data_IF_435883519790
#
_entry.id   IF_435883519790
#
_cell.length_a   1.000
_cell.length_b   1.000
_cell.length_c   1.000
_cell.angle_alpha   90.00
_cell.angle_beta   90.00
_cell.angle_gamma   90.00
#
_symmetry.space_group_name_H-M   'P 1'
#
loop_
_entity.id
_entity.type
_entity.pdbx_description
1 polymer ?
#
# COMPACT_ATOMS: atom_id res chain seq x y z
N UNK A 1 -25.61 3.64 -25.10
CA UNK A 1 -25.46 4.65 -23.80
C UNK A 1 -23.80 5.39 -23.35
N UNK A 2 -22.82 5.13 -22.90
CA UNK A 2 -21.26 5.56 -22.61
C UNK A 2 -21.38 6.05 -23.32
N UNK A 3 -20.88 5.91 -25.20
CA UNK A 3 -20.41 7.06 -25.96
C UNK A 3 -21.41 8.03 -25.80
N UNK A 4 -22.56 8.41 -25.60
CA UNK A 4 -23.46 9.47 -25.32
C UNK A 4 -23.24 10.59 -24.38
N UNK A 5 -22.72 9.63 -23.50
CA UNK A 5 -21.84 10.43 -22.23
C UNK A 5 -20.59 11.18 -22.69
N UNK A 6 -19.97 10.43 -22.89
CA UNK A 6 -18.38 10.24 -23.19
C UNK A 6 -17.95 11.06 -24.32
N UNK A 7 -18.60 10.75 -25.26
CA UNK A 7 -18.10 11.41 -26.73
C UNK A 7 -18.61 13.07 -26.87
N UNK A 8 -19.40 13.88 -26.27
CA UNK A 8 -19.78 15.08 -26.13
C UNK A 8 -18.78 16.13 -26.39
N UNK A 9 -17.94 15.67 -24.72
CA UNK A 9 -16.26 15.71 -24.44
C UNK A 9 -15.78 15.68 -25.30
N UNK A 10 -15.34 14.79 -25.55
CA UNK A 10 -14.16 14.21 -26.46
C UNK A 10 -14.17 14.99 -28.52
N UNK A 11 -15.80 15.23 -28.19
CA UNK A 11 -15.66 15.96 -29.38
C UNK A 11 -15.44 17.37 -29.30
N UNK A 12 -15.75 17.70 -28.76
CA UNK A 12 -15.68 19.42 -27.86
C UNK A 12 -14.13 19.20 -27.91
N UNK A 13 -13.13 18.61 -27.11
CA UNK A 13 -11.53 19.05 -27.29
C UNK A 13 -10.91 18.58 -28.63
N UNK A 14 -11.65 17.33 -29.53
CA UNK A 14 -11.18 17.23 -30.85
C UNK A 14 -10.98 18.93 -31.93
N UNK A 15 -12.66 19.59 -31.78
CA UNK A 15 -13.29 20.52 -32.51
C UNK A 15 -12.36 21.88 -31.98
N UNK A 16 -12.14 22.16 -30.77
CA UNK A 16 -11.36 23.41 -30.07
C UNK A 16 -9.45 23.06 -30.59
N UNK A 17 -9.07 22.16 -30.17
CA UNK A 17 -7.77 21.79 -30.14
C UNK A 17 -7.21 20.83 -31.14
N UNK A 18 -7.95 20.59 -32.39
CA UNK A 18 -7.14 19.41 -33.32
C UNK A 18 -6.65 18.46 -32.92
N UNK A 19 -5.64 18.09 -33.31
CA UNK A 19 -5.13 16.94 -33.38
C UNK A 19 -3.62 17.15 -32.37
N UNK A 20 -3.42 18.24 -31.49
CA UNK A 20 -2.70 18.20 -30.53
C UNK A 20 -3.41 17.73 -29.32
N UNK A 21 -4.61 17.96 -29.17
CA UNK A 21 -5.26 16.91 -28.36
C UNK A 21 -5.47 15.40 -28.53
N UNK A 22 -5.59 15.06 -29.64
CA UNK A 22 -5.15 13.33 -30.10
C UNK A 22 -3.77 13.04 -29.52
N UNK A 23 -2.87 13.40 -30.20
CA UNK A 23 -1.32 13.86 -29.44
C UNK A 23 -1.36 13.64 -27.98
N UNK A 24 -1.83 14.59 -27.35
CA UNK A 24 -1.29 14.78 -25.99
C UNK A 24 -2.35 13.74 -25.03
N UNK A 25 -3.02 13.47 -25.32
CA UNK A 25 -4.23 12.73 -24.56
C UNK A 25 -4.14 11.30 -24.79
N UNK A 26 -3.85 10.46 -26.07
CA UNK A 26 -4.27 9.77 -26.28
C UNK A 26 -1.91 9.37 -26.67
N UNK A 27 -1.66 9.73 -27.05
CA UNK A 27 -0.48 9.40 -27.64
C UNK A 27 0.78 9.64 -26.24
N UNK A 28 0.67 11.01 -25.99
CA UNK A 28 1.98 10.95 -24.88
C UNK A 28 1.43 10.38 -23.48
N UNK A 29 -0.04 10.53 -23.10
CA UNK A 29 -0.16 9.56 -22.24
C UNK A 29 -0.15 8.32 -22.12
N UNK A 30 -0.80 7.70 -22.67
CA UNK A 30 -0.26 6.07 -23.15
C UNK A 30 0.99 5.65 -23.14
N UNK A 31 1.83 6.49 -23.99
CA UNK A 31 3.38 6.37 -24.46
C UNK A 31 3.96 6.56 -23.14
N UNK A 32 3.97 8.39 -23.06
CA UNK A 32 4.73 8.75 -21.91
C UNK A 32 4.52 8.62 -20.45
N UNK A 33 2.99 8.51 -19.90
CA UNK A 33 2.68 8.17 -18.77
C UNK A 33 2.81 6.66 -18.38
N UNK A 34 2.94 5.86 -19.04
CA UNK A 34 3.26 4.36 -19.20
C UNK A 34 4.65 4.07 -19.13
N UNK A 35 5.34 4.49 -19.84
CA UNK A 35 7.01 4.53 -20.46
C UNK A 35 7.94 6.03 -20.05
N UNK A 36 7.89 6.57 -19.84
CA UNK A 36 8.52 8.01 -19.75
C UNK A 36 9.23 8.04 -18.36
N UNK A 37 8.91 7.15 -17.67
CA UNK A 37 9.63 7.03 -16.27
C UNK A 37 10.11 8.08 -15.27
N UNK A 38 8.90 8.34 -15.18
CA UNK A 38 8.33 8.76 -14.01
C UNK A 38 7.80 7.72 -13.22
N UNK A 39 7.88 7.91 -11.48
CA UNK A 39 7.33 6.75 -11.06
C UNK A 39 7.86 5.32 -10.82
N UNK A 40 9.30 4.75 -11.42
CA UNK A 40 9.68 3.42 -11.41
C UNK A 40 9.69 3.17 -10.07
N UNK A 41 8.36 1.44 -9.68
CA UNK A 41 8.29 1.04 -8.80
C UNK A 41 8.44 -0.61 -9.52
N UNK A 42 9.18 -1.30 -8.26
CA UNK A 42 8.97 -2.79 -8.58
C UNK A 42 7.78 -3.68 -8.79
N UNK A 43 7.90 -4.53 -9.36
CA UNK A 43 6.29 -5.61 -10.03
C UNK A 43 5.94 -5.67 -8.79
N UNK A 44 6.51 -6.01 -7.38
CA UNK A 44 5.93 -6.26 -5.93
C UNK A 44 5.11 -5.05 -5.52
N UNK A 45 5.53 -3.86 -5.87
CA UNK A 45 5.23 -2.63 -4.86
C UNK A 45 3.45 -2.41 -4.76
N UNK A 46 2.63 -3.07 -5.72
CA UNK A 46 1.35 -2.94 -5.70
C UNK A 46 0.90 -3.66 -4.17
N UNK A 47 1.35 -4.91 -4.61
CA UNK A 47 1.23 -5.98 -3.41
C UNK A 47 1.66 -5.73 -2.19
N UNK A 48 2.79 -5.19 -1.61
CA UNK A 48 3.91 -4.69 -0.50
C UNK A 48 2.25 -3.15 -0.12
N UNK A 49 2.39 -2.72 -1.11
CA UNK A 49 1.13 -1.24 -0.60
C UNK A 49 -0.03 -1.88 -0.59
N UNK A 50 -0.41 -3.30 -1.03
CA UNK A 50 -2.07 -3.28 -0.71
C UNK A 50 -2.19 -3.79 0.73
N UNK A 51 -1.26 -5.02 0.83
CA UNK A 51 -1.27 -5.28 1.82
C UNK A 51 -0.97 -4.21 3.53
N UNK A 52 -0.21 -3.63 3.17
CA UNK A 52 -0.14 -1.77 4.26
C UNK A 52 -0.92 -1.39 4.24
N UNK A 53 -1.85 -0.73 3.46
CA UNK A 53 -3.15 0.22 3.29
C UNK A 53 -4.38 -0.79 4.05
N UNK A 54 -4.49 -2.22 3.32
CA UNK A 54 -5.33 -3.10 4.18
C UNK A 54 -5.19 -3.41 5.34
N UNK A 55 -4.55 -3.00 6.16
CA UNK A 55 -4.16 -3.22 7.93
C UNK A 55 -5.87 -3.02 8.81
N UNK A 56 -6.15 -3.36 9.43
CA UNK A 56 -5.80 -4.64 10.11
C UNK A 56 -6.30 -6.08 9.17
N UNK A 57 -7.50 -5.65 8.19
CA UNK A 57 -7.65 -6.85 7.11
C UNK A 57 -6.79 -7.78 6.78
N UNK A 58 -6.04 -7.39 6.04
CA UNK A 58 -4.44 -8.20 5.41
C UNK A 58 -4.94 -9.74 6.31
N UNK A 59 -5.01 -9.58 7.58
CA UNK A 59 -5.04 -11.21 8.10
C UNK A 59 -6.33 -12.02 7.47
N UNK A 60 -7.07 -11.52 7.02
CA UNK A 60 -8.60 -12.25 6.19
C UNK A 60 -8.06 -12.99 5.26
N UNK A 61 -6.85 -12.24 4.56
CA UNK A 61 -6.53 -12.68 3.38
C UNK A 61 -6.27 -14.57 3.01
N UNK A 62 -5.63 -14.98 4.27
CA UNK A 62 -5.68 -16.41 4.20
C UNK A 62 -7.45 -17.32 3.66
N UNK A 63 -8.08 -16.46 4.48
CA UNK A 63 -9.80 -16.51 4.68
C UNK A 63 -10.01 -16.57 3.46
N UNK A 64 -10.16 -15.58 2.36
CA UNK A 64 -10.31 -15.32 1.23
C UNK A 64 -9.48 -16.58 -0.18
N UNK A 65 -8.36 -17.13 0.07
CA UNK A 65 -7.73 -17.74 -0.81
C UNK A 65 -8.43 -19.50 0.06
N UNK A 66 -8.67 -19.74 1.28
CA UNK A 66 -9.43 -20.61 1.57
C UNK A 66 -10.41 -21.26 0.82
N UNK A 67 -11.47 -19.60 1.31
CA UNK A 67 -12.41 -19.80 0.37
C UNK A 67 -12.30 -20.25 -0.99
N UNK A 68 -11.84 -19.13 -1.70
CA UNK A 68 -11.68 -19.36 -3.66
C UNK A 68 -11.63 -20.87 -3.70
N UNK A 69 -10.01 -21.66 -3.42
CA UNK A 69 -9.71 -23.23 -3.32
C UNK A 69 -11.02 -24.23 -3.15
N UNK A 70 -11.14 -23.65 -1.59
CA UNK A 70 -12.88 -24.46 -1.95
C UNK A 70 -13.98 -24.46 -2.19
N UNK A 71 -14.08 -23.40 -3.42
CA UNK A 71 -15.00 -23.63 -4.01
C UNK A 71 -14.71 -23.73 -5.61
N UNK A 72 -13.61 -23.64 -6.05
CA UNK A 72 -12.92 -24.61 -7.23
C UNK A 72 -13.36 -25.80 -6.57
N UNK A 73 -12.73 -26.85 -5.80
CA UNK A 73 -13.31 -28.11 -5.31
C UNK A 73 -14.36 -28.58 -5.33
N UNK A 74 -15.51 -27.47 -4.96
CA UNK A 74 -17.09 -27.48 -5.27
C UNK A 74 -17.82 -27.28 -6.72
N UNK A 75 -17.13 -26.92 -7.58
CA UNK A 75 -17.19 -26.40 -8.46
C UNK A 75 -18.10 -25.31 -8.48
N UNK A 76 -18.48 -24.53 -7.86
CA UNK A 76 -18.57 -23.37 -7.20
C UNK A 76 -18.09 -22.07 -8.04
N UNK A 77 -18.11 -21.25 -9.19
CA UNK A 77 -17.73 -20.20 -9.56
C UNK A 77 -18.29 -19.15 -8.90
N UNK A 78 -19.04 -18.62 -7.72
CA UNK A 78 -19.59 -17.33 -7.63
C UNK A 78 -18.32 -16.33 -7.13
N UNK A 79 -17.69 -16.75 -6.81
CA UNK A 79 -16.05 -15.81 -6.57
C UNK A 79 -15.51 -15.64 -7.72
N UNK A 80 -15.76 -15.57 -8.78
CA UNK A 80 -15.03 -15.60 -9.88
C UNK A 80 -14.73 -13.99 -10.61
N UNK A 81 -16.29 -13.74 -10.37
CA UNK A 81 -16.41 -11.83 -10.93
C UNK A 81 -15.26 -11.08 -10.27
N UNK A 82 -15.88 -11.27 -8.77
CA UNK A 82 -14.56 -10.30 -8.18
C UNK A 82 -13.39 -10.81 -8.02
N UNK A 83 -13.26 -11.78 -8.40
CA UNK A 83 -11.33 -12.03 -8.42
C UNK A 83 -11.04 -11.58 -9.89
N UNK A 84 -11.59 -11.83 -11.02
CA UNK A 84 -11.48 -11.78 -12.66
C UNK A 84 -11.46 -9.85 -12.43
N UNK A 85 -11.85 -9.11 -11.42
CA UNK A 85 -11.94 -7.81 -11.85
C UNK A 85 -10.65 -7.39 -10.71
N UNK A 86 -10.84 -8.40 -9.48
CA UNK A 86 -9.10 -7.56 -8.90
C UNK A 86 -7.95 -8.26 -9.79
N UNK A 87 -7.76 -9.17 -10.32
CA UNK A 87 -6.77 -9.44 -11.77
C UNK A 87 -6.44 -8.45 -12.69
N UNK A 88 -7.42 -8.03 -13.79
CA UNK A 88 -7.78 -7.42 -14.52
C UNK A 88 -7.38 -5.62 -14.08
N UNK A 89 -7.13 -5.59 -12.45
CA UNK A 89 -6.66 -3.90 -12.55
C UNK A 89 -5.08 -4.50 -11.88
N UNK A 90 -5.48 -5.74 -11.07
CA UNK A 90 -3.73 -5.45 -10.36
C UNK A 90 -2.58 -5.97 -11.77
N UNK A 91 -3.57 -6.85 -11.93
CA UNK A 91 -1.90 -7.48 -13.24
C UNK A 91 -1.19 -6.13 -13.70
N UNK A 92 -2.02 -5.95 -14.78
CA UNK A 92 -1.63 -4.65 -15.91
C UNK A 92 -1.03 -3.37 -15.19
N UNK A 93 -1.62 -3.45 -14.05
CA UNK A 93 -0.78 -1.96 -13.16
C UNK A 93 0.71 -2.30 -12.73
N UNK A 94 0.86 -3.98 -11.70
CA UNK A 94 1.87 -4.33 -11.12
C UNK A 94 2.97 -4.69 -12.61
N UNK A 95 2.55 -4.77 -13.67
CA UNK A 95 3.50 -4.58 -14.55
C UNK A 95 4.18 -3.55 -15.61
N UNK A 96 2.67 -2.42 -14.86
CA UNK A 96 3.69 -1.26 -15.82
C UNK A 96 4.65 -0.62 -15.12
N UNK A 97 5.95 0.11 -15.81
CA UNK A 97 7.11 0.48 -15.04
C UNK A 97 6.54 1.69 -14.43
N UNK A 98 5.94 2.92 -14.68
CA UNK A 98 5.17 3.74 -14.08
C UNK A 98 3.93 3.24 -13.28
N UNK A 99 4.49 3.52 -11.70
CA UNK A 99 3.51 2.95 -10.59
C UNK A 99 2.90 4.59 -10.34
N UNK A 100 1.51 4.73 -9.32
CA UNK A 100 1.10 5.41 -8.52
C UNK A 100 -0.18 4.35 -7.83
N UNK A 101 -0.60 5.04 -6.41
CA UNK A 101 -0.74 4.47 -5.27
C UNK A 101 -2.36 4.41 -5.66
N UNK A 102 -2.94 5.39 -6.00
CA UNK A 102 -4.39 5.14 -6.34
C UNK A 102 -4.57 4.49 -7.59
N UNK A 103 -3.96 4.10 -8.53
CA UNK A 103 -4.09 2.88 -9.31
C UNK A 103 -4.73 1.95 -9.47
N UNK A 104 -4.63 1.35 -8.32
CA UNK A 104 -5.78 0.55 -7.43
C UNK A 104 -6.35 0.71 -6.77
N UNK A 105 -7.06 2.13 -6.44
CA UNK A 105 -8.09 1.92 -5.69
C UNK A 105 -9.09 1.29 -6.42
N UNK A 106 -9.54 1.21 -7.71
CA UNK A 106 -10.69 0.29 -8.07
C UNK A 106 -10.56 -0.83 -8.10
N UNK A 107 -9.85 -1.94 -7.33
CA UNK A 107 -9.63 -3.33 -6.33
C UNK A 107 -10.61 -2.90 -5.55
N UNK A 108 -10.40 -2.29 -4.50
CA UNK A 108 -11.09 -1.94 -3.24
C UNK A 108 -12.55 -2.83 -2.81
N UNK A 109 -13.29 -2.64 -4.15
CA UNK A 109 -14.98 -3.12 -3.95
C UNK A 109 -14.41 -4.41 -4.41
N UNK A 110 -14.04 -4.98 -4.88
CA UNK A 110 -14.37 -6.22 -5.32
C UNK A 110 -13.52 -6.84 -4.58
N UNK A 111 -12.16 -6.56 -3.62
CA UNK A 111 -11.81 -7.19 -2.81
C UNK A 111 -12.82 -7.41 -1.44
N UNK A 112 -13.55 -6.22 -0.99
CA UNK A 112 -14.70 -6.08 -0.12
C UNK A 112 -15.50 -7.00 -0.29
N UNK A 113 -16.40 -7.06 -1.03
CA UNK A 113 -17.10 -8.06 -2.04
C UNK A 113 -16.85 -10.03 -1.55
N UNK A 114 -15.63 -9.96 -2.30
CA UNK A 114 -14.77 -10.90 -1.83
C UNK A 114 -14.65 -11.61 -0.84
N UNK A 115 -14.41 -10.86 -0.13
CA UNK A 115 -14.01 -10.69 1.83
C UNK A 115 -15.03 -11.07 2.41
N UNK A 116 -16.78 -10.63 1.81
CA UNK A 116 -17.68 -10.64 2.49
C UNK A 116 -18.01 -12.60 2.15
N UNK A 117 -18.01 -12.64 0.80
CA UNK A 117 -18.33 -13.94 0.78
C UNK A 117 -17.65 -14.93 1.32
N UNK A 118 -16.29 -14.40 1.60
CA UNK A 118 -15.31 -15.50 2.32
C UNK A 118 -16.25 -15.26 4.13
N UNK A 119 -16.33 -14.29 4.06
CA UNK A 119 -16.86 -14.18 6.02
C UNK A 119 -18.11 -15.18 5.96
N UNK A 120 -19.09 -14.74 5.04
CA UNK A 120 -20.30 -15.24 4.50
C UNK A 120 -20.15 -17.51 5.06
N UNK A 121 -19.51 -17.53 4.15
CA UNK A 121 -18.84 -18.97 4.15
C UNK A 121 -18.41 -19.44 5.45
N UNK A 122 -17.87 -18.63 6.12
CA UNK A 122 -16.84 -19.55 7.48
C UNK A 122 -17.84 -19.11 8.28
N UNK A 123 -19.34 -18.66 8.44
CA UNK A 123 -20.56 -18.56 9.68
C UNK A 123 -20.75 -20.04 9.75
N UNK A 124 -20.61 -20.85 9.07
CA UNK A 124 -21.05 -22.38 8.60
C UNK A 124 -19.66 -23.41 9.89
N UNK A 125 -17.97 -22.88 9.67
CA UNK A 125 -17.19 -23.28 10.36
C UNK A 125 -16.76 -22.45 11.21
N UNK A 126 -17.13 -21.69 12.74
CA UNK A 126 -17.33 -21.26 13.71
C UNK A 126 -15.81 -21.26 14.20
N UNK A 127 -15.09 -22.49 14.05
CA UNK A 127 -13.76 -22.52 15.05
C UNK A 127 -12.66 -21.90 13.83
N UNK A 128 -12.80 -21.60 12.78
CA UNK A 128 -12.23 -20.49 11.65
C UNK A 128 -12.14 -19.36 12.50
N UNK A 129 -13.24 -18.75 12.18
CA UNK A 129 -13.08 -17.38 12.83
C UNK A 129 -12.50 -17.12 14.19
N UNK A 130 -12.52 -17.95 15.25
CA UNK A 130 -12.55 -17.85 16.62
C UNK A 130 -10.82 -18.16 15.94
N UNK A 131 -10.06 -18.90 15.64
CA UNK A 131 -8.23 -19.19 15.81
C UNK A 131 -8.06 -18.24 14.65
N UNK A 132 -8.62 -17.31 13.69
CA UNK A 132 -8.00 -16.26 13.48
C UNK A 132 -8.22 -14.85 13.99
N UNK A 133 -8.80 -15.22 15.19
CA UNK A 133 -9.51 -13.65 15.85
C UNK A 133 -8.12 -13.94 17.09
N UNK A 134 -8.20 -15.23 17.14
CA UNK A 134 -6.59 -15.39 18.38
C UNK A 134 -5.19 -14.87 17.89
N UNK A 135 -5.05 -15.24 16.35
CA UNK A 135 -3.80 -15.26 15.88
C UNK A 135 -4.05 -13.24 15.45
N UNK A 136 -5.32 -12.90 15.40
CA UNK A 136 -4.84 -11.46 15.19
C UNK A 136 -4.23 -10.75 16.81
N UNK A 137 -4.53 -11.73 17.72
CA UNK A 137 -4.82 -10.89 19.27
C UNK A 137 -3.22 -11.22 19.77
N UNK A 138 -2.71 -12.11 19.26
CA UNK A 138 -0.71 -12.90 19.49
C UNK A 138 0.21 -11.83 18.22
N UNK A 139 -0.81 -11.46 17.34
CA UNK A 139 0.01 -10.23 16.07
C UNK A 139 0.20 -8.92 16.91
N UNK A 140 -0.98 -8.28 17.29
CA UNK A 140 -1.21 -6.34 17.70
C UNK A 140 0.02 -6.37 18.63
N UNK A 141 -0.01 -6.62 20.08
CA UNK A 141 0.99 -6.47 20.78
C UNK A 141 2.37 -6.03 19.71
N UNK A 142 2.95 -7.42 19.32
CA UNK A 142 4.18 -7.50 18.90
C UNK A 142 4.54 -6.08 17.60
N UNK A 143 3.55 -5.66 16.79
CA UNK A 143 3.40 -4.68 16.05
C UNK A 143 3.34 -3.57 16.58
N UNK A 144 3.40 -2.74 17.80
CA UNK A 144 2.91 -2.06 18.47
C UNK A 144 4.54 -1.65 19.18
N UNK A 145 5.52 -2.59 19.58
CA UNK A 145 6.93 -2.30 19.88
C UNK A 145 8.04 -2.69 18.93
N UNK A 146 7.36 -2.52 17.52
CA UNK A 146 8.62 -2.51 16.28
C UNK A 146 7.96 -1.47 15.25
N UNK A 147 7.64 -0.58 15.29
CA UNK A 147 6.83 0.22 14.40
C UNK A 147 8.43 0.84 13.70
N UNK A 148 9.92 0.38 14.30
CA UNK A 148 10.94 1.28 13.23
C UNK A 148 11.52 0.00 12.12
N UNK A 149 12.05 -1.34 12.46
CA UNK A 149 12.55 -1.68 11.60
C UNK A 149 12.54 -3.52 11.19
N UNK A 150 11.73 -4.05 11.59
CA UNK A 150 11.08 -5.41 11.27
C UNK A 150 11.12 -5.81 9.57
N UNK A 151 12.05 -6.63 9.05
CA UNK A 151 11.93 -7.11 7.60
C UNK A 151 10.74 -7.83 7.48
N UNK A 152 9.69 -7.92 6.43
CA UNK A 152 8.96 -8.90 6.03
C UNK A 152 8.77 -10.73 6.14
N UNK A 153 9.63 -11.03 6.94
CA UNK A 153 9.98 -12.24 6.71
C UNK A 153 9.48 -12.83 7.68
N UNK A 154 9.63 -12.71 8.99
CA UNK A 154 8.89 -13.14 10.14
C UNK A 154 7.20 -13.13 10.08
N UNK A 155 6.74 -11.73 9.67
CA UNK A 155 5.51 -11.86 9.74
C UNK A 155 4.84 -12.98 8.41
N UNK A 156 5.64 -13.12 7.34
CA UNK A 156 4.90 -14.28 7.17
C UNK A 156 5.02 -15.41 7.34
N UNK A 157 6.33 -15.67 8.27
CA UNK A 157 6.79 -17.31 8.47
C UNK A 157 5.03 -17.45 10.14
N UNK A 158 4.89 -16.13 10.55
CA UNK A 158 3.80 -16.02 11.98
C UNK A 158 2.55 -16.54 11.16
N UNK A 159 2.24 -15.82 10.14
CA UNK A 159 1.12 -15.93 9.23
C UNK A 159 1.04 -17.36 8.79
N UNK A 160 2.77 -18.42 8.68
CA UNK A 160 1.90 -19.48 8.37
C UNK A 160 2.23 -20.50 9.12
N UNK A 161 2.85 -19.79 10.04
CA UNK A 161 2.82 -20.70 11.31
C UNK A 161 1.15 -21.17 11.90
N UNK A 162 0.36 -19.88 12.42
CA UNK A 162 -0.72 -19.30 12.80
C UNK A 162 -1.54 -20.18 11.51
N UNK A 163 -1.45 -20.34 10.40
CA UNK A 163 -2.47 -20.84 9.19
C UNK A 163 -2.39 -22.57 9.03
N UNK A 164 -1.35 -23.04 9.87
CA UNK A 164 -0.72 -24.37 10.39
C UNK A 164 -1.71 -24.58 11.41
N UNK A 165 -1.49 -23.96 12.77
CA UNK A 165 -2.24 -24.21 13.71
C UNK A 165 -4.01 -24.13 13.32
N UNK A 166 -3.80 -23.31 12.60
CA UNK A 166 -5.92 -23.47 12.62
C UNK A 166 -5.93 -24.42 11.88
N UNK A 167 -5.33 -25.07 10.89
CA UNK A 167 -5.82 -26.37 10.19
C UNK A 167 -5.76 -27.63 11.33
N UNK A 168 -5.09 -27.77 12.57
CA UNK A 168 -4.74 -28.32 13.37
C UNK A 168 -5.90 -28.37 14.00
N UNK A 169 -5.68 -27.18 14.95
CA UNK A 169 -7.13 -27.02 15.73
C UNK A 169 -8.50 -27.36 15.72
N UNK A 170 -8.74 -27.00 14.34
CA UNK A 170 -10.07 -27.36 13.79
C UNK A 170 -10.67 -28.85 13.64
N UNK A 171 -9.62 -29.60 13.72
CA UNK A 171 -9.01 -31.11 13.79
C UNK A 171 -9.72 -31.84 14.76
N UNK A 172 -9.74 -31.11 16.27
CA UNK A 172 -9.22 -31.19 17.37
C UNK A 172 -10.92 -30.39 18.28
N UNK A 173 -11.07 -29.12 18.40
CA UNK A 173 -12.10 -28.51 19.06
C UNK A 173 -12.98 -28.71 18.95
N UNK A 174 -14.12 -29.65 18.69
CA UNK A 174 -15.55 -30.17 17.95
C UNK A 174 -16.25 -29.71 18.98
N UNK A 175 -16.48 -29.61 20.17
CA UNK A 175 -17.42 -29.15 21.10
C UNK A 175 -17.52 -28.67 22.63
N UNK A 176 -18.30 -27.65 23.13
CA UNK A 176 -19.07 -27.47 23.98
C UNK A 176 -19.08 -26.14 25.08
N UNK A 177 -18.20 -25.17 25.05
CA UNK A 177 -18.81 -24.19 25.64
C UNK A 177 -18.50 -22.72 24.50
N UNK A 178 -19.40 -22.03 24.29
CA UNK A 178 -19.88 -20.96 23.06
C UNK A 178 -19.33 -19.75 24.12
N UNK A 179 -20.34 -19.22 24.97
CA UNK A 179 -20.92 -18.60 26.21
C UNK A 179 -19.37 -17.26 26.39
N UNK A 180 -18.14 -18.13 26.76
CA UNK A 180 -17.32 -17.73 27.33
C UNK A 180 -16.51 -17.00 25.51
N UNK A 181 -16.12 -17.30 25.60
CA UNK A 181 -15.70 -17.48 23.80
C UNK A 181 -16.32 -16.07 23.42
N UNK A 182 -17.64 -15.77 23.45
CA UNK A 182 -18.00 -14.28 23.07
C UNK A 182 -17.72 -13.24 24.18
N UNK A 183 -17.31 -13.63 25.02
CA UNK A 183 -17.15 -12.96 26.21
C UNK A 183 -16.10 -11.87 25.90
N UNK A 184 -15.23 -13.07 26.14
CA UNK A 184 -13.55 -13.16 25.41
C UNK A 184 -13.60 -12.09 24.75
N UNK A 185 -14.27 -12.58 23.52
CA UNK A 185 -13.87 -11.79 22.31
C UNK A 185 -14.34 -10.27 22.08
N UNK A 186 -15.39 -9.89 22.79
CA UNK A 186 -15.63 -8.71 22.92
C UNK A 186 -15.10 -7.81 23.33
N UNK A 187 -14.32 -7.88 24.75
CA UNK A 187 -13.58 -7.49 25.79
C UNK A 187 -12.56 -7.26 25.31
N UNK A 188 -11.63 -8.27 24.18
CA UNK A 188 -10.54 -7.72 23.56
C UNK A 188 -10.42 -6.95 22.36
N UNK A 189 -11.79 -7.39 21.88
CA UNK A 189 -11.93 -6.21 20.58
C UNK A 189 -12.40 -4.51 21.41
N UNK A 190 -13.05 -5.09 22.10
CA UNK A 190 -12.77 -3.10 22.88
C UNK A 190 -11.47 -2.53 23.33
N UNK A 191 -10.69 -3.62 23.77
CA UNK A 191 -9.05 -3.40 24.40
C UNK A 191 -8.43 -2.81 23.00
N UNK A 192 -8.68 -3.45 21.68
CA UNK A 192 -7.55 -3.38 20.67
C UNK A 192 -8.17 -1.93 19.92
N UNK A 193 -9.30 -1.52 19.78
CA UNK A 193 -10.31 -0.36 19.21
C UNK A 193 -9.72 0.66 19.84
N UNK A 194 -9.93 0.61 21.71
CA UNK A 194 -9.32 1.65 22.74
C UNK A 194 -7.62 1.57 22.50
N UNK A 195 -6.84 1.06 22.39
CA UNK A 195 -5.40 1.00 22.00
C UNK A 195 -5.19 1.70 20.67
N UNK A 196 -5.92 1.05 20.01
CA UNK A 196 -6.13 1.96 18.03
C UNK A 196 -6.22 3.45 17.82
N UNK A 197 -7.14 3.55 18.83
CA UNK A 197 -7.32 5.39 18.68
C UNK A 197 -6.29 5.65 19.36
N UNK A 198 -5.99 5.12 20.42
CA UNK A 198 -4.98 5.80 21.24
C UNK A 198 -3.84 6.06 20.19
N UNK A 199 -3.06 5.25 19.20
CA UNK A 199 -2.07 5.18 18.90
C UNK A 199 -2.15 6.11 17.50
N UNK A 200 -3.27 6.47 16.90
CA UNK A 200 -3.89 7.30 15.93
C UNK A 200 -3.51 8.87 16.08
N UNK A 201 -3.44 8.86 17.48
CA UNK A 201 -3.76 10.73 18.08
C UNK A 201 -2.36 11.04 18.53
N UNK A 202 -1.17 10.37 17.99
CA UNK A 202 -0.12 10.71 17.83
C UNK A 202 0.57 11.29 16.49
N UNK A 203 -0.24 12.38 16.03
CA UNK A 203 -0.26 13.21 14.84
C UNK A 203 1.31 13.24 14.37
N UNK A 204 1.89 12.46 13.95
CA UNK A 204 2.92 12.75 12.45
C UNK A 204 2.58 13.96 12.16
N UNK A 205 3.55 15.08 12.42
CA UNK A 205 2.56 15.80 11.47
C UNK A 205 2.79 15.67 9.88
N UNK A 206 2.28 16.02 9.06
CA UNK A 206 1.93 15.40 7.90
C UNK A 206 3.33 15.88 7.19
N UNK A 207 4.17 14.80 6.52
CA UNK A 207 5.01 14.66 6.03
C UNK A 207 5.06 15.61 4.59
N UNK A 208 3.91 15.66 4.04
CA UNK A 208 3.80 16.41 3.18
C UNK A 208 3.86 17.75 3.18
N UNK A 209 3.40 18.39 4.17
CA UNK A 209 3.09 19.77 4.50
C UNK A 209 4.51 20.06 4.78
N UNK A 210 5.52 19.19 5.74
CA UNK A 210 7.01 20.09 5.77
C UNK A 210 7.68 19.71 4.02
N UNK A 211 7.52 18.67 3.28
CA UNK A 211 7.92 18.03 2.04
C UNK A 211 7.41 19.66 1.65
N UNK A 212 6.28 19.84 1.22
CA UNK A 212 5.46 20.93 0.43
C UNK A 212 6.19 22.38 0.64
N UNK A 213 6.72 22.47 2.26
CA UNK A 213 7.26 23.65 3.03
C UNK A 213 8.87 23.84 2.14
N UNK A 214 9.34 22.57 1.92
CA UNK A 214 10.62 22.63 1.79
C UNK A 214 11.04 22.80 0.59
N UNK A 215 10.07 22.25 -0.83
CA UNK A 215 10.15 22.29 -1.92
C UNK A 215 9.48 23.95 -2.48
N UNK A 216 8.75 24.75 -1.38
CA UNK A 216 8.12 25.83 -1.75
C UNK A 216 9.35 26.54 -1.65
N UNK A 217 10.26 26.66 -0.88
CA UNK A 217 11.33 27.43 -0.25
C UNK A 217 12.94 26.73 -1.36
N UNK A 218 12.92 25.78 -2.17
CA UNK A 218 14.03 25.08 -3.08
C UNK A 218 13.27 25.00 -4.52
N UNK A 219 12.66 25.57 -5.16
CA UNK A 219 12.15 26.00 -6.31
C UNK A 219 13.26 25.58 -7.77
N UNK A 220 14.21 25.56 -7.35
CA UNK A 220 15.19 25.45 -8.16
C UNK A 220 16.41 23.95 -8.48
N UNK A 221 15.61 23.21 -8.15
CA UNK A 221 16.29 21.55 -7.43
C UNK A 221 15.88 20.69 -8.63
N UNK A 222 16.45 20.37 -9.59
CA UNK A 222 16.60 19.25 -10.94
C UNK A 222 16.57 17.84 -10.59
N UNK A 223 17.35 17.65 -9.94
CA UNK A 223 17.04 15.77 -9.14
C UNK A 223 17.57 15.81 -7.96
N UNK A 224 16.62 14.86 -7.04
CA UNK A 224 16.33 14.72 -5.94
C UNK A 224 16.21 13.20 -5.22
N UNK A 225 16.97 12.53 -4.43
CA UNK A 225 16.77 11.81 -3.76
C UNK A 225 16.43 11.64 -2.80
N UNK A 226 15.50 10.48 -2.07
CA UNK A 226 14.61 10.52 -1.03
C UNK A 226 14.62 9.07 -0.42
N UNK A 227 15.31 9.41 0.70
CA UNK A 227 15.13 8.60 1.99
C UNK A 227 14.58 8.66 3.33
N UNK A 228 13.90 7.76 3.71
CA UNK A 228 13.86 7.56 4.77
C UNK A 228 12.19 8.33 4.87
N UNK A 229 11.45 8.48 4.24
CA UNK A 229 10.27 9.33 3.68
C UNK A 229 9.26 8.48 2.60
N UNK A 230 8.03 8.78 2.27
CA UNK A 230 7.29 8.44 1.23
C UNK A 230 7.60 8.96 -0.48
N UNK A 231 8.28 8.62 -1.27
CA UNK A 231 8.79 9.02 -2.15
C UNK A 231 7.72 9.87 -3.17
N UNK A 232 6.23 10.08 -2.57
CA UNK A 232 5.46 10.71 -3.28
C UNK A 232 5.20 11.93 -2.91
N UNK A 233 5.57 12.43 -1.90
CA UNK A 233 5.54 13.29 -1.45
C UNK A 233 6.63 14.47 -1.90
N UNK A 234 8.06 13.99 -1.93
CA UNK A 234 8.43 15.02 -2.65
C UNK A 234 8.65 15.12 -4.24
N UNK A 235 8.04 13.75 -4.84
CA UNK A 235 7.46 13.68 -6.26
C UNK A 235 6.18 14.87 -6.64
N UNK A 236 5.51 15.58 -5.71
CA UNK A 236 4.12 16.14 -5.58
C UNK A 236 4.75 17.35 -5.68
N UNK A 237 5.44 17.60 -4.71
CA UNK A 237 5.61 19.11 -4.58
C UNK A 237 7.30 19.99 -4.75
N UNK A 238 8.24 18.70 -5.47
CA UNK A 238 8.99 18.80 -5.95
C UNK A 238 8.82 19.48 -7.15
N UNK A 239 9.52 20.47 -8.16
CA UNK A 239 9.15 20.46 -9.73
C UNK A 239 10.69 20.14 -10.29
N UNK A 240 11.55 18.80 -9.87
CA UNK A 240 12.88 18.76 -9.92
C UNK A 240 12.75 17.52 -11.12
N UNK A 241 11.73 17.03 -11.51
CA UNK A 241 11.47 16.12 -12.47
C UNK A 241 12.34 14.81 -12.61
N UNK A 242 12.81 14.68 -11.63
CA UNK A 242 13.86 13.47 -11.70
C UNK A 242 13.75 13.72 -9.77
N UNK A 243 12.82 13.12 -9.62
CA UNK A 243 13.02 12.46 -8.27
C UNK A 243 13.16 10.61 -8.17
N UNK A 244 14.11 10.44 -7.48
CA UNK A 244 14.85 9.02 -7.02
C UNK A 244 14.55 8.60 -5.74
N UNK A 245 14.60 7.27 -5.72
CA UNK A 245 14.46 6.60 -4.14
C UNK A 245 15.80 5.58 -4.33
N UNK A 246 16.24 5.39 -5.43
CA UNK A 246 17.68 4.97 -5.31
C UNK A 246 18.85 5.84 -5.48
N UNK A 247 19.47 5.54 -4.17
CA UNK A 247 20.70 6.11 -3.24
C UNK A 247 22.15 5.54 -4.05
N UNK A 248 21.94 4.46 -4.75
CA UNK A 248 23.00 3.89 -5.30
C UNK A 248 23.81 4.90 -6.37
N UNK A 249 22.99 5.07 -7.43
CA UNK A 249 23.26 6.04 -8.19
C UNK A 249 23.40 7.68 -8.07
N UNK A 250 24.38 7.73 -6.67
CA UNK A 250 24.61 9.20 -6.32
C UNK A 250 25.06 10.03 -7.89
N UNK A 251 24.61 10.95 -8.42
CA UNK A 251 25.14 11.60 -9.89
C UNK A 251 25.56 13.00 -8.78
N UNK A 252 26.67 13.36 -8.99
CA UNK A 252 27.42 14.52 -8.46
C UNK A 252 26.82 15.52 -8.11
N UNK A 253 25.35 15.84 -8.87
CA UNK A 253 24.65 16.83 -8.80
C UNK A 253 23.09 16.80 -8.01
N UNK A 254 22.67 15.37 -7.06
CA UNK A 254 22.05 14.65 -6.86
C UNK A 254 21.92 15.99 -5.50
N UNK A 255 20.69 16.61 -5.07
CA UNK A 255 19.83 16.47 -3.69
C UNK A 255 19.45 15.39 -3.29
N UNK A 256 19.91 15.35 -1.50
CA UNK A 256 18.86 14.00 -0.99
C UNK A 256 18.21 14.85 0.03
N UNK A 257 16.92 14.44 0.41
CA UNK A 257 15.88 14.76 1.06
C UNK A 257 15.64 13.21 2.17
N UNK A 258 16.26 13.55 3.29
CA UNK A 258 16.66 12.40 4.45
C UNK A 258 15.60 12.76 5.48
N UNK A 259 14.52 11.79 6.38
CA UNK A 259 14.08 11.84 7.71
C UNK A 259 15.29 11.75 8.81
N UNK A 260 15.29 12.12 9.82
CA UNK A 260 15.90 12.09 10.77
C UNK A 260 15.57 10.23 11.55
N UNK A 261 17.20 9.87 12.01
CA UNK A 261 17.35 8.56 12.56
C UNK A 261 17.66 7.83 11.46
N UNK A 262 17.51 8.66 9.96
CA UNK A 262 17.78 7.18 8.90
C UNK A 262 19.20 7.53 8.63
N UNK A 263 20.33 6.48 9.42
CA UNK A 263 22.21 6.90 8.97
C UNK A 263 22.73 5.29 8.94
N UNK A 264 23.00 4.65 8.03
CA UNK A 264 24.38 4.49 7.92
C UNK A 264 25.07 5.33 6.69
N UNK A 265 24.48 6.59 6.43
CA UNK A 265 25.21 7.16 5.30
C UNK A 265 26.41 8.22 6.15
N UNK A 266 27.54 7.85 4.80
CA UNK A 266 28.84 8.84 5.67
C UNK A 266 28.31 10.40 5.32
N UNK A 267 27.74 11.04 6.12
CA UNK A 267 26.75 12.60 5.80
C UNK A 267 28.04 13.55 5.53
N UNK A 268 29.41 13.04 6.11
CA UNK A 268 29.93 14.08 5.38
C UNK A 268 30.68 14.41 4.25
N UNK A 269 29.93 13.71 3.44
CA UNK A 269 29.88 14.01 1.58
C UNK A 269 28.60 14.83 1.11
N UNK A 270 27.92 15.04 2.57
CA UNK A 270 26.65 15.90 2.35
C UNK A 270 26.73 17.16 2.95
N UNK A 271 26.42 18.61 2.10
CA UNK A 271 26.27 19.92 2.70
C UNK A 271 24.63 19.83 3.25
N UNK A 272 24.04 20.24 4.00
CA UNK A 272 22.97 20.46 4.67
C UNK A 272 22.43 21.86 4.21
N UNK A 273 21.29 21.57 3.19
CA UNK A 273 20.61 23.23 2.51
C UNK A 273 19.94 23.65 3.36
N UNK A 274 18.68 22.98 3.79
CA UNK A 274 17.14 23.08 4.41
C UNK A 274 17.09 22.12 5.28
N UNK A 275 16.18 22.85 6.06
CA UNK A 275 15.31 21.14 7.15
C UNK A 275 13.73 21.87 7.15
N UNK A 276 13.26 20.80 7.57
CA UNK A 276 11.84 21.37 8.14
C UNK A 276 11.27 20.18 8.84
N UNK A 277 11.24 20.34 9.61
CA UNK A 277 10.86 19.62 10.91
C UNK A 277 12.30 18.39 10.89
N UNK A 278 12.02 17.36 11.18
CA UNK A 278 12.29 16.07 11.08
C UNK A 278 13.13 15.71 9.49
N UNK A 279 13.15 16.56 8.87
CA UNK A 279 13.43 16.34 7.23
C UNK A 279 14.27 17.25 6.65
N UNK A 280 15.46 16.67 6.46
CA UNK A 280 16.79 17.31 5.79
C UNK A 280 16.77 17.33 4.52
N UNK A 281 16.88 18.79 3.98
CA UNK A 281 17.68 18.52 2.57
C UNK A 281 18.90 18.97 2.33
N UNK A 282 19.66 17.92 2.10
CA UNK A 282 21.04 18.05 1.50
C UNK A 282 21.84 18.01 0.27
N UNK A 283 22.87 18.35 -0.15
CA UNK A 283 23.89 18.81 -0.89
C UNK A 283 25.06 18.34 -0.93
N UNK A 284 25.22 16.99 -1.96
CA UNK A 284 26.33 16.64 -2.44
C UNK A 284 27.57 17.07 -2.57
N UNK A 285 28.54 17.49 -1.70
CA UNK A 285 29.74 18.49 -2.01
C UNK A 285 30.53 17.25 -2.54
N UNK A 286 30.86 18.05 -3.82
CA UNK A 286 31.84 17.76 -5.17
C UNK A 286 33.36 16.93 -4.48
N UNK A 287 33.92 15.51 -4.21
CA UNK A 287 35.28 15.11 -4.13
C UNK A 287 35.39 15.29 -5.81
#
# INVERSE_FOLDING_TARGET
MFLFIAAPWFIFMYATFGDVFLQRHFLFNLSGGAAGGQNFAPLQWYGIYMLDRWKPLVFLIPVIIYTILSNIQKRNFAFLIPLLWILSIFVPFSVSSAKVWWYIYPLWPAFLLLLGYALQNIEKTRIMLLAMLLVLMSIVPYWQLTVSHIPLKPFLLLTLISTGFMFFANKFFSQKSWRWTYSLFLTILGATALLHWHTDLSKNPSWNTHIKTLASRNQGLTKISVLGMPYESALFYFNSGNVQTDITRYDKDNYLILKDGWVPLDLNKFMLIDKEADIFLYKRVSQ
#
